data_IF_797787511381
#
_entry.id   IF_797787511381
#
_cell.length_a   1.000
_cell.length_b   1.000
_cell.length_c   1.000
_cell.angle_alpha   90.00
_cell.angle_beta   90.00
_cell.angle_gamma   90.00
#
_symmetry.space_group_name_H-M   'P 1'
#
loop_
_entity.id
_entity.type
_entity.pdbx_description
1 polymer ?
#
# COMPACT_ATOMS: atom_id res chain seq x y z
N UNK A 1 5.03 -24.41 7.14
CA UNK A 1 6.22 -23.99 7.12
C UNK A 1 6.31 -22.79 5.68
N UNK A 2 4.97 -23.28 4.61
CA UNK A 2 4.73 -22.74 3.38
C UNK A 2 4.76 -21.12 3.90
N UNK A 3 3.71 -20.86 4.28
CA UNK A 3 2.59 -20.14 4.56
C UNK A 3 4.03 -18.29 5.01
N UNK A 4 4.98 -18.98 6.10
CA UNK A 4 5.15 -18.03 6.71
C UNK A 4 6.44 -17.26 5.14
N UNK A 5 7.00 -18.68 4.59
CA UNK A 5 8.00 -18.44 3.72
C UNK A 5 7.44 -17.72 2.43
N UNK A 6 6.32 -17.85 1.79
CA UNK A 6 5.40 -17.09 1.22
C UNK A 6 5.39 -15.82 1.45
N UNK A 7 4.89 -15.48 2.87
CA UNK A 7 4.54 -14.33 2.81
C UNK A 7 6.06 -13.54 3.29
N UNK A 8 6.94 -13.93 4.13
CA UNK A 8 8.33 -12.96 3.63
C UNK A 8 8.73 -13.27 2.01
N UNK A 9 8.88 -13.97 1.19
CA UNK A 9 9.39 -13.55 -0.37
C UNK A 9 8.54 -12.66 -0.60
N UNK A 10 7.35 -12.76 -0.88
CA UNK A 10 6.11 -11.74 -1.33
C UNK A 10 6.57 -10.33 -0.69
N UNK A 11 6.72 -10.06 0.59
CA UNK A 11 7.04 -9.13 1.17
C UNK A 11 8.43 -7.97 0.63
N UNK A 12 9.55 -9.31 0.29
CA UNK A 12 10.57 -8.90 -0.17
C UNK A 12 10.85 -8.25 -1.63
N UNK A 13 9.89 -9.10 -2.37
CA UNK A 13 9.38 -8.51 -3.62
C UNK A 13 9.22 -7.30 -3.59
N UNK A 14 7.75 -6.62 -2.79
CA UNK A 14 7.23 -5.81 -3.04
C UNK A 14 8.32 -4.34 -2.34
N UNK A 15 9.51 -5.13 -1.79
CA UNK A 15 10.21 -3.98 -0.75
C UNK A 15 11.14 -3.66 -2.74
N UNK A 16 11.55 -5.00 -3.21
CA UNK A 16 12.47 -4.41 -4.38
C UNK A 16 11.94 -3.49 -5.26
N UNK A 17 10.30 -3.90 -5.76
CA UNK A 17 10.29 -3.61 -6.36
C UNK A 17 9.61 -1.68 -6.17
N UNK A 18 8.96 -1.86 -4.77
CA UNK A 18 9.21 -0.12 -4.38
C UNK A 18 10.38 0.63 -4.71
N UNK A 19 11.59 0.04 -4.24
CA UNK A 19 12.77 0.71 -4.92
C UNK A 19 12.91 0.56 -6.02
N UNK A 20 12.88 -0.67 -6.78
CA UNK A 20 13.17 -0.35 -8.46
C UNK A 20 12.65 0.72 -9.38
N UNK A 21 11.00 0.90 -8.63
CA UNK A 21 9.89 2.33 -9.32
C UNK A 21 10.02 3.10 -8.22
N UNK A 22 11.16 3.49 -7.74
CA UNK A 22 10.86 4.51 -6.70
C UNK A 22 10.61 5.78 -7.29
N UNK A 23 11.38 5.93 -8.71
CA UNK A 23 11.39 7.94 -9.50
C UNK A 23 10.20 7.38 -10.62
N UNK A 24 9.86 6.48 -10.87
CA UNK A 24 8.31 6.28 -11.37
C UNK A 24 7.24 6.55 -10.01
N UNK A 25 6.79 5.81 -9.38
CA UNK A 25 6.17 6.90 -7.85
C UNK A 25 6.39 8.00 -8.05
N UNK A 26 7.53 8.72 -7.38
CA UNK A 26 7.88 10.23 -7.50
C UNK A 26 7.24 10.54 -8.56
N UNK A 27 7.25 10.32 -9.93
CA UNK A 27 6.82 10.62 -11.29
C UNK A 27 5.05 10.49 -10.77
N UNK A 28 4.42 9.80 -10.62
CA UNK A 28 3.42 9.02 -10.47
C UNK A 28 2.86 10.18 -9.64
N UNK A 29 3.30 10.55 -8.33
CA UNK A 29 2.70 11.15 -7.16
C UNK A 29 2.81 13.07 -7.74
N UNK A 30 3.94 13.39 -8.50
CA UNK A 30 3.68 14.76 -8.88
C UNK A 30 2.74 14.97 -10.11
N UNK A 31 2.62 13.82 -10.67
CA UNK A 31 1.36 14.09 -12.16
C UNK A 31 0.10 14.28 -11.12
N UNK A 32 -0.27 13.49 -10.01
CA UNK A 32 -0.88 13.56 -9.08
C UNK A 32 -1.48 14.93 -8.36
N UNK A 33 -0.36 15.18 -7.85
CA UNK A 33 -0.22 17.10 -7.31
C UNK A 33 -0.59 17.75 -8.98
N UNK A 34 0.18 17.69 -9.84
CA UNK A 34 0.02 18.81 -11.18
C UNK A 34 -1.27 18.44 -11.32
N UNK A 35 -1.96 17.53 -11.88
CA UNK A 35 -3.84 17.62 -11.96
C UNK A 35 -4.45 17.66 -10.98
N UNK A 36 -4.19 17.86 -9.50
CA UNK A 36 -5.23 18.60 -8.22
C UNK A 36 -5.12 19.77 -8.69
N UNK A 37 -3.85 20.66 -9.03
CA UNK A 37 -3.68 21.93 -8.84
C UNK A 37 -4.31 22.33 -10.21
N UNK A 38 -4.36 21.73 -11.18
CA UNK A 38 -4.81 22.37 -12.91
C UNK A 38 -6.20 22.06 -12.72
N UNK A 39 -6.93 21.20 -11.79
CA UNK A 39 -8.74 21.46 -12.17
C UNK A 39 -8.95 23.01 -12.17
N UNK A 40 -10.24 23.32 -13.61
CA UNK A 40 -10.32 24.74 -13.38
C UNK A 40 -11.79 24.21 -13.15
N UNK A 41 -12.67 23.17 -13.21
CA UNK A 41 -14.00 23.61 -12.96
C UNK A 41 -14.19 22.41 -12.28
N UNK A 42 -15.67 23.57 -11.50
CA UNK A 42 -15.79 22.39 -10.33
C UNK A 42 -16.57 21.29 -10.05
N UNK A 43 -17.42 20.70 -11.26
CA UNK A 43 -17.51 19.09 -11.37
C UNK A 43 -16.35 18.26 -11.71
N UNK A 44 -15.70 18.32 -12.39
CA UNK A 44 -14.16 17.78 -12.21
C UNK A 44 -13.58 17.93 -10.71
N UNK A 45 -13.73 19.40 -10.31
CA UNK A 45 -13.38 18.55 -8.91
C UNK A 45 -13.80 17.84 -7.43
N UNK A 46 -15.57 17.96 -8.41
CA UNK A 46 -15.67 16.77 -7.15
C UNK A 46 -16.02 15.54 -7.18
N UNK A 47 -15.50 15.22 -8.83
CA UNK A 47 -15.28 13.64 -9.45
C UNK A 47 -13.84 13.40 -8.48
N UNK A 48 -12.97 14.21 -8.58
CA UNK A 48 -11.61 13.42 -8.48
C UNK A 48 -11.90 13.85 -6.85
N UNK A 49 -12.56 14.67 -5.95
CA UNK A 49 -12.71 14.38 -4.16
C UNK A 49 -13.40 13.58 -3.70
N UNK A 50 -14.75 12.94 -4.83
CA UNK A 50 -15.15 11.74 -4.35
C UNK A 50 -14.34 10.58 -4.63
N UNK A 51 -13.17 10.81 -5.84
CA UNK A 51 -12.20 9.42 -5.99
C UNK A 51 -11.04 9.28 -5.05
N UNK A 52 -10.89 10.65 -4.27
CA UNK A 52 -9.64 10.59 -3.37
C UNK A 52 -10.38 10.28 -2.24
N UNK A 53 -11.09 10.55 -1.73
CA UNK A 53 -11.64 10.20 -0.56
C UNK A 53 -12.42 8.38 -0.66
N UNK A 54 -12.97 8.11 -1.52
CA UNK A 54 -12.90 6.73 -1.62
C UNK A 54 -11.40 5.70 -1.69
N UNK A 55 -10.46 6.45 -2.40
CA UNK A 55 -9.19 6.02 -2.49
C UNK A 55 -8.58 5.92 -0.78
N UNK A 56 -8.87 7.00 0.08
CA UNK A 56 -8.66 6.97 0.96
C UNK A 56 -9.08 6.35 2.20
N UNK A 57 -10.60 5.94 2.14
CA UNK A 57 -11.41 4.62 2.52
C UNK A 57 -10.47 3.66 2.20
N UNK A 58 -9.77 2.73 0.95
CA UNK A 58 -9.27 1.80 0.81
C UNK A 58 -8.17 1.62 1.63
N UNK A 59 -7.11 2.37 1.42
CA UNK A 59 -5.58 2.97 2.26
C UNK A 59 -6.19 2.77 3.34
N UNK A 60 -7.26 3.03 4.53
CA UNK A 60 -7.20 2.50 5.77
C UNK A 60 -7.81 1.40 5.57
N UNK A 61 -8.69 0.75 4.95
CA UNK A 61 -8.95 -0.73 5.01
C UNK A 61 -7.80 -1.54 5.30
N UNK A 62 -6.94 -1.32 4.63
CA UNK A 62 -6.07 -2.31 3.66
C UNK A 62 -5.00 -2.31 4.67
N UNK A 63 -4.55 -0.85 5.36
CA UNK A 63 -3.74 -0.49 6.80
C UNK A 63 -4.48 -1.19 8.02
N UNK A 64 -5.52 -1.24 7.96
CA UNK A 64 -6.45 -1.70 9.21
C UNK A 64 -6.03 -3.59 9.40
N UNK A 65 -6.22 -4.42 8.19
CA UNK A 65 -6.09 -5.57 8.58
C UNK A 65 -4.55 -5.67 8.17
N UNK A 66 -4.11 -5.07 7.71
CA UNK A 66 -2.61 -5.73 7.61
C UNK A 66 -1.58 -5.27 9.05
N UNK A 67 -2.27 -4.24 9.93
CA UNK A 67 -1.61 -4.25 11.31
C UNK A 67 -2.39 -5.39 11.93
N UNK A 68 -4.04 -5.27 11.70
CA UNK A 68 -4.66 -6.30 12.72
C UNK A 68 -3.99 -7.70 12.41
N UNK A 69 -3.45 -7.95 11.59
CA UNK A 69 -2.46 -9.34 11.48
C UNK A 69 -1.02 -9.04 11.87
N UNK A 70 -0.52 -8.21 12.27
CA UNK A 70 0.59 -7.79 12.82
C UNK A 70 0.42 -7.86 14.25
N UNK A 71 -0.75 -7.25 14.78
CA UNK A 71 -1.02 -7.51 16.44
C UNK A 71 -1.33 -8.86 16.35
N UNK A 72 -1.94 -9.58 15.95
CA UNK A 72 -2.36 -10.87 16.31
C UNK A 72 -1.38 -12.15 16.29
N UNK A 73 -0.55 -11.90 14.91
CA UNK A 73 0.77 -13.04 15.28
C UNK A 73 1.98 -12.92 15.96
N UNK A 74 2.09 -11.15 16.55
CA UNK A 74 3.24 -10.42 17.19
C UNK A 74 2.66 -10.60 18.66
N UNK A 75 1.79 -10.45 18.44
CA UNK A 75 1.22 -10.08 20.25
C UNK A 75 0.08 -10.70 20.73
N UNK A 76 -1.28 -10.97 20.41
CA UNK A 76 -1.97 -11.73 20.36
C UNK A 76 -1.79 -13.04 20.74
N UNK A 77 -1.04 -13.58 19.96
CA UNK A 77 -0.66 -15.25 20.17
C UNK A 77 0.85 -15.35 21.01
N UNK A 78 1.46 -14.97 20.85
CA UNK A 78 2.72 -14.67 22.15
C UNK A 78 2.00 -14.57 23.63
N UNK A 79 1.03 -13.27 23.79
CA UNK A 79 0.75 -13.17 25.28
C UNK A 79 -0.82 -14.26 25.41
N UNK A 80 -1.35 -15.25 24.45
CA UNK A 80 -2.16 -16.71 24.59
C UNK A 80 -1.17 -17.32 25.27
N UNK A 81 0.31 -17.67 24.39
CA UNK A 81 0.94 -19.05 24.68
C UNK A 81 1.33 -19.04 25.99
N UNK A 82 2.55 -17.63 26.65
CA UNK A 82 3.18 -17.45 27.22
C UNK A 82 4.41 -17.98 27.32
N UNK A 83 4.83 -17.82 28.27
CA UNK A 83 6.52 -18.97 28.55
C UNK A 83 6.09 -20.48 28.47
N UNK A 84 6.97 -21.12 27.31
CA UNK A 84 6.57 -22.77 27.65
C UNK A 84 8.49 -23.01 28.31
N UNK A 85 7.91 -23.95 29.33
CA UNK A 85 8.83 -24.88 30.04
C UNK A 85 9.40 -26.02 29.54
N UNK A 86 10.83 -25.85 29.16
CA UNK A 86 11.72 -26.75 28.54
C UNK A 86 11.45 -28.76 29.30
N UNK A 87 11.46 -29.05 27.72
CA UNK A 87 11.56 -30.76 28.08
C UNK A 87 12.71 -31.23 29.69
N UNK A 88 12.53 -30.99 30.63
CA UNK A 88 13.43 -31.24 31.68
C UNK A 88 13.07 -30.54 33.33
N UNK A 89 12.16 -29.14 32.57
CA UNK A 89 11.64 -28.39 34.19
C UNK A 89 12.73 -27.24 34.10
N UNK A 90 14.09 -27.17 33.96
CA UNK A 90 14.98 -26.28 34.38
C UNK A 90 15.30 -24.83 33.74
N UNK A 91 14.83 -24.83 33.03
CA UNK A 91 14.38 -23.01 32.04
C UNK A 91 13.00 -23.29 31.19
N UNK A 92 12.17 -21.86 31.06
CA UNK A 92 11.62 -21.66 30.34
C UNK A 92 12.11 -20.32 29.49
N UNK A 93 11.42 -20.03 28.00
CA UNK A 93 11.51 -19.89 27.30
C UNK A 93 9.83 -18.69 26.65
N UNK A 94 10.41 -18.05 25.86
CA UNK A 94 8.79 -17.28 25.33
C UNK A 94 8.58 -17.83 23.67
N UNK A 95 8.23 -18.15 23.58
CA UNK A 95 8.28 -19.11 22.05
C UNK A 95 7.99 -17.45 20.76
N UNK A 96 8.78 -18.15 20.06
CA UNK A 96 9.36 -17.13 18.81
C UNK A 96 7.65 -17.37 17.81
N UNK A 97 7.72 -15.99 17.07
CA UNK A 97 6.65 -16.26 16.25
C UNK A 97 7.09 -16.65 14.83
N UNK A 98 8.20 -16.99 14.48
CA UNK A 98 8.33 -17.73 13.41
C UNK A 98 9.97 -19.16 13.92
N UNK A 99 10.31 -20.12 13.55
CA UNK A 99 11.01 -21.26 14.37
C UNK A 99 12.27 -20.17 13.53
N UNK A 100 13.11 -20.29 14.58
CA UNK A 100 14.39 -19.92 14.26
C UNK A 100 15.60 -21.54 14.91
N UNK A 101 16.66 -21.66 13.85
CA UNK A 101 17.58 -22.60 13.59
C UNK A 101 18.64 -22.65 14.60
N UNK A 102 18.65 -23.61 15.50
CA UNK A 102 19.60 -23.76 16.07
C UNK A 102 21.18 -23.42 16.26
N UNK A 103 21.49 -23.10 14.79
CA UNK A 103 22.66 -23.31 13.86
C UNK A 103 23.06 -21.65 13.83
N UNK A 104 21.76 -20.61 13.90
CA UNK A 104 21.85 -19.55 14.30
C UNK A 104 21.69 -18.49 15.23
N UNK A 105 21.06 -19.47 16.63
CA UNK A 105 21.06 -18.79 17.76
C UNK A 105 20.62 -20.08 18.76
N UNK A 106 21.01 -20.08 20.03
CA UNK A 106 20.47 -21.10 21.09
C UNK A 106 19.64 -20.45 21.80
N UNK A 107 17.58 -20.37 21.38
CA UNK A 107 16.83 -19.83 21.35
C UNK A 107 15.87 -20.53 22.45
N UNK A 108 16.63 -21.10 23.02
CA UNK A 108 16.22 -22.13 24.05
C UNK A 108 16.26 -21.03 25.52
N UNK A 109 17.94 -20.31 25.73
CA UNK A 109 17.97 -19.69 26.56
C UNK A 109 18.55 -17.84 26.49
N UNK A 110 18.68 -17.73 27.81
CA UNK A 110 18.46 -16.32 27.84
C UNK A 110 19.98 -15.56 27.76
N UNK A 111 20.42 -14.69 26.79
CA UNK A 111 19.97 -13.94 26.74
C UNK A 111 19.10 -14.25 24.89
N UNK A 112 19.74 -14.80 24.44
CA UNK A 112 19.39 -15.14 22.93
C UNK A 112 17.55 -15.32 22.39
N UNK A 113 16.91 -15.75 23.74
CA UNK A 113 15.40 -15.96 23.13
C UNK A 113 14.98 -14.42 22.88
N UNK A 114 15.41 -13.17 24.05
CA UNK A 114 14.44 -12.32 24.16
C UNK A 114 15.13 -11.51 22.76
N UNK A 115 16.54 -11.35 22.44
CA UNK A 115 17.05 -10.80 21.47
C UNK A 115 16.43 -11.22 19.92
N UNK A 116 16.45 -12.38 19.70
CA UNK A 116 15.40 -13.24 18.69
C UNK A 116 14.34 -12.04 18.41
N UNK A 117 13.87 -12.41 19.58
CA UNK A 117 12.13 -12.41 19.60
C UNK A 117 12.06 -10.79 19.15
N UNK A 118 12.58 -10.19 19.95
CA UNK A 118 12.91 -8.61 19.52
C UNK A 118 13.47 -8.41 17.66
N UNK A 119 14.43 -9.02 17.73
CA UNK A 119 14.97 -8.76 15.55
C UNK A 119 13.69 -9.58 15.15
N UNK A 120 12.47 -10.60 15.40
CA UNK A 120 11.32 -10.83 14.63
C UNK A 120 10.39 -10.02 14.83
N UNK A 121 10.04 -9.35 16.01
CA UNK A 121 8.85 -8.27 16.42
C UNK A 121 9.15 -6.80 15.32
N UNK A 122 10.79 -6.56 14.87
CA UNK A 122 11.14 -5.20 14.57
C UNK A 122 10.84 -5.87 12.63
N UNK A 123 11.53 -7.21 12.56
CA UNK A 123 11.72 -7.07 11.10
C UNK A 123 9.96 -7.68 10.30
N UNK A 124 9.06 -7.95 11.29
CA UNK A 124 7.52 -7.68 11.13
C UNK A 124 6.95 -6.47 10.93
N UNK A 125 7.25 -5.66 12.30
CA UNK A 125 6.89 -4.20 11.39
C UNK A 125 7.15 -3.84 9.92
N UNK A 126 8.67 -4.05 9.83
CA UNK A 126 9.13 -3.48 8.46
C UNK A 126 8.82 -3.93 7.60
N UNK A 127 8.25 -5.47 7.25
CA UNK A 127 7.31 -6.07 6.42
C UNK A 127 5.75 -5.65 6.26
N UNK A 128 5.35 -5.44 7.64
CA UNK A 128 3.89 -5.12 7.59
C UNK A 128 3.91 -3.69 7.01
N UNK A 129 4.58 -2.64 7.26
CA UNK A 129 4.83 -1.44 6.92
C UNK A 129 5.13 -1.56 5.10
N UNK A 130 5.87 -2.03 5.30
CA UNK A 130 5.99 -2.08 3.44
C UNK A 130 4.74 -2.67 2.38
N UNK A 131 4.33 -3.56 3.08
CA UNK A 131 3.17 -4.06 2.55
C UNK A 131 2.09 -2.51 2.65
N UNK A 132 1.96 -2.40 4.09
CA UNK A 132 0.56 -1.22 3.61
C UNK A 132 1.25 -0.42 2.73
N UNK A 133 2.36 0.04 2.80
CA UNK A 133 2.82 1.22 1.91
C UNK A 133 2.58 0.63 0.21
N UNK A 134 2.84 -0.36 -0.54
CA UNK A 134 3.03 -1.01 -1.41
C UNK A 134 1.23 -1.30 -1.59
N UNK A 135 0.52 -1.31 -1.06
CA UNK A 135 -1.23 -1.48 -0.74
C UNK A 135 -1.76 -0.06 -1.34
N UNK A 136 -1.23 0.78 -0.64
CA UNK A 136 -2.03 2.13 -0.41
C UNK A 136 -1.26 2.88 -2.09
N UNK A 137 0.33 2.87 -2.58
CA UNK A 137 0.47 3.64 -3.57
C UNK A 137 -0.17 2.46 -4.57
N UNK A 138 -0.39 1.60 -4.69
CA UNK A 138 -1.64 0.75 -5.96
C UNK A 138 -2.76 1.29 -5.81
N UNK A 139 -3.55 1.82 -4.49
CA UNK A 139 -4.92 2.23 -4.46
C UNK A 139 -4.81 3.35 -5.09
N UNK A 140 -3.99 4.19 -4.50
CA UNK A 140 -4.24 5.58 -4.57
C UNK A 140 -4.20 6.07 -6.04
N UNK A 141 -3.11 4.91 -6.70
CA UNK A 141 -3.26 5.25 -7.90
C UNK A 141 -4.30 4.82 -9.22
N UNK A 142 -4.51 3.15 -8.68
CA UNK A 142 -5.79 2.65 -9.84
C UNK A 142 -7.15 3.69 -9.42
N UNK A 143 -7.24 4.42 -8.51
CA UNK A 143 -8.54 5.31 -7.55
C UNK A 143 -8.32 6.65 -8.43
N UNK A 144 -7.05 6.84 -8.52
CA UNK A 144 -6.51 8.28 -9.64
C UNK A 144 -7.02 8.33 -10.94
N UNK A 145 -6.74 7.18 -11.65
CA UNK A 145 -6.78 6.60 -13.06
C UNK A 145 -8.26 6.78 -13.70
N UNK A 146 -9.16 6.19 -12.30
CA UNK A 146 -10.32 5.67 -12.27
C UNK A 146 -11.16 7.65 -12.61
N UNK A 147 -10.33 8.45 -10.74
CA UNK A 147 -11.24 9.55 -11.14
C UNK A 147 -11.00 10.47 -12.57
N UNK A 148 -9.69 10.22 -13.07
CA UNK A 148 -9.20 11.20 -14.36
C UNK A 148 -10.41 10.18 -15.83
N UNK A 149 -10.21 9.07 -15.36
CA UNK A 149 -11.14 8.60 -16.91
C UNK A 149 -12.57 9.17 -16.54
N UNK A 150 -13.20 9.09 -15.31
CA UNK A 150 -14.36 9.71 -15.35
C UNK A 150 -14.52 11.34 -15.54
N UNK A 151 -13.79 11.52 -15.36
CA UNK A 151 -13.05 13.45 -15.62
C UNK A 151 -13.40 13.37 -17.43
N UNK A 152 -12.59 12.52 -17.86
CA UNK A 152 -12.57 12.39 -19.31
C UNK A 152 -13.75 11.91 -19.73
N UNK A 153 -15.06 11.34 -19.35
CA UNK A 153 -16.22 10.89 -20.14
C UNK A 153 -17.08 12.39 -19.30
N UNK A 154 -16.90 13.32 -18.22
CA UNK A 154 -17.57 14.19 -18.27
C UNK A 154 -17.44 15.35 -19.72
N UNK A 155 -15.68 15.07 -20.07
CA UNK A 155 -15.42 15.99 -21.12
C UNK A 155 -16.08 15.63 -22.36
N UNK A 156 -16.38 14.10 -22.78
CA UNK A 156 -17.27 13.63 -23.79
C UNK A 156 -18.47 14.13 -23.74
N UNK A 157 -19.36 14.07 -22.36
CA UNK A 157 -20.46 14.77 -22.70
C UNK A 157 -20.71 16.44 -23.12
N UNK A 158 -19.57 16.96 -22.91
CA UNK A 158 -19.87 18.35 -23.70
C UNK A 158 -18.82 18.31 -24.96
N UNK A 159 -18.92 17.48 -25.76
CA UNK A 159 -18.08 17.75 -26.73
C UNK A 159 -18.62 18.31 -27.84
N UNK A 160 -19.99 18.16 -27.97
CA UNK A 160 -21.09 18.95 -28.49
C UNK A 160 -21.42 20.35 -28.34
N UNK A 161 -22.07 20.35 -27.21
CA UNK A 161 -23.15 21.47 -26.60
C UNK A 161 -21.94 22.38 -25.81
N UNK A 162 -20.16 21.99 -25.10
CA UNK A 162 -19.38 22.36 -25.16
C UNK A 162 -19.84 22.72 -23.52
N UNK A 163 -18.74 23.54 -22.90
CA UNK A 163 -18.62 23.86 -21.32
C UNK A 163 -17.49 24.84 -21.64
N UNK A 164 -17.60 26.21 -20.05
CA UNK A 164 -16.98 27.61 -20.40
C UNK A 164 -15.65 27.35 -20.74
N UNK A 165 -14.99 26.00 -19.33
CA UNK A 165 -13.88 25.98 -19.28
C UNK A 165 -13.30 25.03 -20.66
N UNK A 166 -13.71 24.82 -21.79
CA UNK A 166 -13.19 24.12 -22.92
C UNK A 166 -13.03 25.08 -24.35
N UNK A 167 -12.42 24.75 -24.98
CA UNK A 167 -12.42 24.90 -26.48
C UNK A 167 -13.55 25.22 -27.13
N UNK A 168 -13.94 26.63 -28.07
CA UNK A 168 -15.08 26.90 -28.59
C UNK A 168 -15.38 26.25 -29.63
N UNK A 169 -14.52 25.51 -30.17
CA UNK A 169 -14.39 24.41 -31.29
C UNK A 169 -14.75 22.78 -30.88
N UNK A 170 -15.73 22.23 -31.88
CA UNK A 170 -15.27 20.62 -31.48
C UNK A 170 -13.85 19.77 -31.56
N UNK A 171 -13.52 20.60 -32.81
CA UNK A 171 -12.02 19.77 -32.99
C UNK A 171 -10.93 19.98 -31.99
N UNK A 172 -10.95 21.47 -31.20
CA UNK A 172 -10.01 21.61 -30.17
C UNK A 172 -10.59 21.26 -28.88
N UNK A 173 -11.88 20.37 -28.58
CA UNK A 173 -12.34 19.72 -27.41
C UNK A 173 -11.80 18.64 -27.55
N UNK A 174 -12.02 18.24 -28.86
CA UNK A 174 -11.54 16.25 -29.37
C UNK A 174 -9.88 16.75 -29.02
N UNK A 175 -9.36 17.34 -29.38
CA UNK A 175 -8.00 17.30 -29.28
C UNK A 175 -7.76 17.10 -27.83
N UNK A 176 -8.18 18.27 -26.85
CA UNK A 176 -8.08 17.95 -25.50
C UNK A 176 -8.21 17.04 -24.95
N UNK A 177 -8.95 15.88 -25.39
CA UNK A 177 -9.99 15.21 -25.08
C UNK A 177 -8.76 13.74 -25.16
N UNK A 178 -8.26 13.70 -26.36
CA UNK A 178 -7.42 12.81 -26.90
C UNK A 178 -6.41 12.89 -26.07
N UNK A 179 -5.80 14.38 -26.22
CA UNK A 179 -4.59 14.45 -24.93
C UNK A 179 -4.73 13.85 -23.77
N UNK A 180 -5.31 14.42 -23.15
CA UNK A 180 -5.65 13.82 -21.69
C UNK A 180 -6.18 12.00 -21.41
N UNK A 181 -6.60 12.03 -22.86
CA UNK A 181 -6.75 10.01 -22.51
C UNK A 181 -5.21 9.49 -22.70
N UNK A 182 -4.45 10.11 -23.69
CA UNK A 182 -3.04 9.25 -24.03
C UNK A 182 -2.14 9.82 -23.13
N UNK A 183 -2.14 11.02 -22.08
CA UNK A 183 -1.77 11.63 -20.89
C UNK A 183 -2.31 10.57 -19.70
N UNK A 184 -3.37 10.12 -19.18
CA UNK A 184 -3.79 9.11 -18.34
C UNK A 184 -3.15 7.35 -18.71
N UNK A 185 -3.16 7.06 -19.95
CA UNK A 185 -2.82 6.09 -20.11
C UNK A 185 -0.82 5.64 -20.05
N UNK A 186 -0.01 6.58 -19.93
CA UNK A 186 1.30 6.87 -19.99
C UNK A 186 1.61 7.48 -18.44
#
# INVERSE_FOLDING_TARGET
MIGPLSFFMMTFMKYYLLILHKDDIREGIERIEWDWKNIEHHEDKNIMLEHATYGRKIVAVCTFFVYSAFAFYYIAVPVSVGKVVAEGGNFSFTPLPFPASRLIADVYHSPSNEIIHSIQVLTGMVMHAVTSAACSIASVFAVHACGQMQVLINWLGYLVDGRSDMSNTVEGRMATIISQHDRILK
#
